data_IF_410872336414
#
_entry.id   IF_410872336414
#
_cell.length_a   1.000
_cell.length_b   1.000
_cell.length_c   1.000
_cell.angle_alpha   90.00
_cell.angle_beta   90.00
_cell.angle_gamma   90.00
#
_symmetry.space_group_name_H-M   'P 1'
#
loop_
_entity.id
_entity.type
_entity.pdbx_description
1 polymer ?
#
# COMPACT_ATOMS: atom_id res chain seq x y z
N UNK A 1 7.53 -1.39 -20.27
CA UNK A 1 6.48 -1.26 -19.25
C UNK A 1 7.03 -0.54 -18.34
N UNK A 2 6.63 0.18 -17.26
CA UNK A 2 6.72 1.18 -16.60
C UNK A 2 7.37 0.38 -15.18
N UNK A 3 8.10 0.87 -14.43
CA UNK A 3 8.62 0.60 -13.42
C UNK A 3 7.59 -0.16 -12.39
N UNK A 4 6.36 0.80 -12.38
CA UNK A 4 5.23 0.60 -11.97
C UNK A 4 4.38 -0.43 -11.69
N UNK A 5 4.38 -0.95 -13.20
CA UNK A 5 3.83 -2.04 -14.05
C UNK A 5 4.77 -3.20 -13.84
N UNK A 6 5.83 -3.15 -13.73
CA UNK A 6 6.23 -4.60 -13.58
C UNK A 6 6.22 -5.02 -11.68
N UNK A 7 6.01 -3.93 -11.24
CA UNK A 7 5.83 -4.08 -9.39
C UNK A 7 4.68 -5.00 -9.13
N UNK A 8 3.64 -4.27 -9.85
CA UNK A 8 1.91 -4.74 -10.07
C UNK A 8 1.90 -6.34 -10.24
N UNK A 9 2.92 -6.28 -11.63
CA UNK A 9 2.31 -7.25 -12.19
C UNK A 9 3.28 -8.65 -11.35
N UNK A 10 4.63 -8.29 -10.75
CA UNK A 10 5.35 -9.13 -9.18
C UNK A 10 4.45 -9.65 -8.67
N UNK A 11 3.41 -8.29 -7.83
CA UNK A 11 2.34 -8.66 -6.65
C UNK A 11 1.61 -9.60 -6.87
N UNK A 12 0.66 -9.01 -8.31
CA UNK A 12 -0.12 -10.48 -9.25
C UNK A 12 0.66 -11.45 -9.13
N UNK A 13 1.59 -12.18 -9.57
CA UNK A 13 2.28 -13.75 -9.49
C UNK A 13 2.45 -13.35 -8.35
N UNK A 14 3.23 -13.12 -7.08
CA UNK A 14 3.30 -13.95 -5.57
C UNK A 14 1.84 -13.97 -5.34
N UNK A 15 0.95 -13.32 -5.52
CA UNK A 15 -0.36 -13.84 -5.03
C UNK A 15 -1.29 -15.11 -5.44
N UNK A 16 -0.71 -15.63 -6.85
CA UNK A 16 -0.88 -16.50 -7.90
C UNK A 16 -0.44 -17.49 -7.43
N UNK A 17 1.02 -17.92 -6.63
CA UNK A 17 1.97 -18.07 -6.29
C UNK A 17 1.84 -18.71 -4.87
N UNK A 18 1.09 -17.94 -3.72
CA UNK A 18 0.42 -18.07 -2.78
C UNK A 18 -0.63 -18.90 -2.96
N UNK A 19 -1.73 -18.67 -3.58
CA UNK A 19 -2.75 -19.04 -3.79
C UNK A 19 -2.68 -20.97 -4.28
N UNK A 20 -1.43 -20.87 -5.07
CA UNK A 20 -1.51 -22.10 -5.64
C UNK A 20 -0.73 -23.28 -4.51
N UNK A 21 0.15 -22.45 -3.76
CA UNK A 21 0.47 -23.51 -2.18
C UNK A 21 -1.22 -24.02 -1.76
N UNK A 22 -1.67 -22.90 -1.36
CA UNK A 22 -2.74 -23.50 -0.78
C UNK A 22 -3.38 -24.41 -1.14
N UNK A 23 -3.93 -24.36 -2.87
CA UNK A 23 -4.58 -25.26 -3.52
C UNK A 23 -3.47 -27.01 -3.64
N UNK A 24 -2.14 -26.67 -3.65
CA UNK A 24 -1.61 -28.07 -3.42
C UNK A 24 -1.81 -28.54 -2.25
N UNK A 25 -1.84 -28.17 -0.88
CA UNK A 25 -2.23 -28.31 0.32
C UNK A 25 -3.30 -29.05 0.18
N UNK A 26 -4.49 -28.56 -0.15
CA UNK A 26 -5.53 -29.24 -0.32
C UNK A 26 -5.80 -30.11 -0.90
N UNK A 27 -5.18 -30.33 -2.24
CA UNK A 27 -5.34 -31.36 -3.14
C UNK A 27 -4.60 -32.70 -2.68
N UNK A 28 -3.34 -32.49 -1.75
CA UNK A 28 -3.03 -33.29 -1.05
C UNK A 28 -3.66 -34.05 0.18
N UNK A 29 -4.38 -32.83 0.82
CA UNK A 29 -5.39 -33.47 1.91
C UNK A 29 -6.32 -34.04 1.53
N UNK A 30 -7.18 -33.82 0.53
CA UNK A 30 -7.96 -34.30 -0.68
C UNK A 30 -7.93 -36.07 -0.81
N UNK A 31 -6.41 -36.24 -1.47
CA UNK A 31 -5.53 -37.51 -1.84
C UNK A 31 -5.99 -38.34 -0.48
N UNK A 32 -5.11 -37.76 0.90
CA UNK A 32 -5.23 -38.84 1.73
C UNK A 32 -6.85 -38.65 2.52
N UNK A 33 -7.43 -37.50 2.54
CA UNK A 33 -9.17 -38.10 3.26
C UNK A 33 -10.00 -38.93 1.94
N UNK A 34 -9.47 -39.27 0.69
CA UNK A 34 -9.78 -39.91 0.35
C UNK A 34 -8.92 -42.00 0.52
N UNK A 35 -8.04 -41.88 0.57
CA UNK A 35 -7.44 -42.86 1.01
C UNK A 35 -7.72 -43.28 2.52
N UNK A 36 -7.81 -42.51 3.24
CA UNK A 36 -8.66 -42.67 4.73
C UNK A 36 -9.42 -43.02 4.97
N UNK A 37 -10.92 -42.98 3.68
CA UNK A 37 -12.30 -43.29 4.27
C UNK A 37 -12.40 -44.58 2.86
N UNK A 38 -11.96 -44.74 2.09
CA UNK A 38 -12.04 -45.50 1.22
C UNK A 38 -11.15 -46.40 1.48
N UNK A 39 -11.51 -47.47 2.13
CA UNK A 39 -10.39 -48.60 2.34
C UNK A 39 -10.81 -49.64 0.91
N UNK A 40 -10.29 -50.17 -0.19
CA UNK A 40 -10.46 -50.52 -1.23
C UNK A 40 -10.50 -49.31 -2.56
N UNK A 41 -10.52 -48.43 -2.57
CA UNK A 41 -10.48 -47.73 -3.85
C UNK A 41 -9.12 -47.88 -4.01
N UNK A 42 -8.63 -48.39 -4.83
CA UNK A 42 -6.70 -48.53 -5.75
C UNK A 42 -6.89 -47.24 -6.57
N UNK A 43 -6.37 -46.04 -5.48
CA UNK A 43 -5.77 -44.97 -6.57
C UNK A 43 -4.91 -45.09 -7.02
N UNK A 44 -4.65 -44.30 -7.55
CA UNK A 44 -3.37 -44.26 -8.54
C UNK A 44 -2.35 -44.18 -7.69
N UNK A 45 -1.31 -45.39 -8.01
CA UNK A 45 -0.25 -45.46 -6.84
C UNK A 45 0.22 -44.20 -6.39
N UNK A 46 0.24 -44.47 -5.01
CA UNK A 46 0.14 -42.78 -4.19
C UNK A 46 1.42 -41.70 -4.53
N UNK A 47 2.58 -42.65 -4.81
CA UNK A 47 3.40 -42.75 -5.33
C UNK A 47 3.66 -41.22 -6.84
N UNK A 48 2.61 -41.85 -7.92
CA UNK A 48 2.44 -40.61 -8.69
C UNK A 48 1.53 -39.69 -8.27
N UNK A 49 0.61 -39.72 -7.42
CA UNK A 49 0.20 -38.53 -6.98
C UNK A 49 1.32 -37.77 -5.99
N UNK A 50 1.71 -38.73 -5.01
CA UNK A 50 2.90 -37.30 -4.71
C UNK A 50 4.17 -37.10 -5.46
N UNK A 51 4.35 -37.57 -6.41
CA UNK A 51 5.65 -37.17 -7.51
C UNK A 51 5.12 -35.87 -8.17
N UNK A 52 3.64 -35.75 -8.44
CA UNK A 52 2.86 -34.59 -9.15
C UNK A 52 2.77 -33.76 -8.61
N UNK A 53 2.50 -33.78 -6.99
CA UNK A 53 1.88 -32.80 -5.77
C UNK A 53 3.56 -32.08 -6.00
N UNK A 54 4.82 -33.14 -5.68
CA UNK A 54 6.36 -32.51 -5.20
C UNK A 54 6.52 -31.88 -6.49
N UNK A 55 6.18 -32.21 -7.68
CA UNK A 55 6.50 -31.23 -9.10
C UNK A 55 5.97 -29.92 -8.82
N UNK A 56 4.43 -29.73 -8.94
CA UNK A 56 3.89 -28.63 -9.06
C UNK A 56 4.35 -27.83 -7.45
N UNK A 57 4.57 -28.38 -6.66
CA UNK A 57 5.42 -27.38 -5.56
C UNK A 57 7.08 -26.88 -5.89
N UNK A 58 7.65 -27.74 -6.60
CA UNK A 58 9.26 -27.58 -7.12
C UNK A 58 8.88 -26.25 -8.00
N UNK A 59 8.19 -26.37 -9.02
CA UNK A 59 7.55 -25.53 -10.28
C UNK A 59 7.70 -24.02 -9.02
N UNK A 60 6.44 -24.37 -7.96
CA UNK A 60 6.49 -23.01 -7.57
C UNK A 60 7.18 -22.00 -6.40
N UNK A 61 8.58 -23.21 -6.02
CA UNK A 61 9.18 -22.48 -5.54
C UNK A 61 10.57 -21.66 -6.58
N UNK A 62 10.46 -22.71 -7.84
CA UNK A 62 11.07 -21.90 -9.05
C UNK A 62 10.64 -20.63 -9.07
N UNK A 63 9.32 -20.60 -9.62
CA UNK A 63 8.90 -19.11 -9.63
C UNK A 63 8.77 -18.08 -8.46
N UNK A 64 8.93 -18.47 -7.57
CA UNK A 64 8.97 -17.79 -6.27
C UNK A 64 9.99 -17.03 -6.17
N UNK A 65 11.51 -18.11 -6.16
CA UNK A 65 12.93 -17.61 -6.29
C UNK A 65 13.35 -16.65 -7.75
N UNK A 66 12.53 -16.91 -9.05
CA UNK A 66 12.78 -16.03 -10.10
C UNK A 66 11.80 -14.67 -9.66
N UNK A 67 10.99 -14.19 -9.04
CA UNK A 67 10.34 -12.71 -8.52
C UNK A 67 10.47 -12.58 -7.54
N UNK A 68 11.05 -13.18 -6.33
CA UNK A 68 12.17 -12.65 -5.78
C UNK A 68 13.32 -11.78 -5.33
N UNK A 69 13.52 -11.80 -7.38
CA UNK A 69 14.58 -10.83 -7.41
C UNK A 69 14.48 -9.15 -7.42
N UNK A 70 15.09 -8.10 -7.29
CA UNK A 70 15.06 -6.84 -7.56
C UNK A 70 14.52 -6.58 -8.45
N UNK A 71 13.29 -6.08 -9.12
CA UNK A 71 12.63 -5.33 -10.00
C UNK A 71 12.95 -5.23 -11.08
N UNK A 72 14.78 -4.13 -10.62
CA UNK A 72 15.44 -3.67 -11.57
C UNK A 72 16.13 -4.60 -12.52
N UNK A 73 16.47 -5.68 -12.01
CA UNK A 73 17.11 -7.19 -12.88
C UNK A 73 15.99 -7.95 -13.44
N UNK A 74 14.83 -7.70 -13.42
CA UNK A 74 13.96 -8.49 -14.14
C UNK A 74 13.42 -7.94 -16.01
N UNK A 75 13.51 -8.66 -16.32
CA UNK A 75 13.66 -8.27 -18.07
C UNK A 75 11.77 -8.55 -18.73
N UNK A 76 11.17 -7.54 -18.84
CA UNK A 76 9.85 -7.40 -19.30
C UNK A 76 9.19 -8.52 -19.52
N UNK A 77 9.89 -8.74 -20.78
CA UNK A 77 9.37 -9.86 -21.89
C UNK A 77 9.63 -11.45 -20.92
N UNK A 78 10.46 -11.42 -19.85
CA UNK A 78 10.70 -12.54 -19.62
C UNK A 78 9.54 -12.88 -18.34
N UNK A 79 9.14 -11.88 -17.71
CA UNK A 79 8.40 -11.74 -16.64
C UNK A 79 6.65 -11.92 -17.59
N UNK A 80 6.51 -11.59 -18.93
CA UNK A 80 5.45 -11.64 -19.48
C UNK A 80 5.49 -13.36 -20.50
N UNK A 81 6.51 -13.61 -20.25
CA UNK A 81 6.66 -15.69 -20.50
C UNK A 81 6.24 -16.31 -19.46
N UNK A 82 6.67 -15.56 -18.10
CA UNK A 82 6.74 -16.53 -17.17
C UNK A 82 5.28 -16.29 -17.09
N UNK A 83 4.47 -14.95 -16.78
CA UNK A 83 2.89 -15.37 -16.59
C UNK A 83 2.38 -16.51 -17.51
N UNK A 84 2.37 -16.21 -18.50
CA UNK A 84 1.54 -17.41 -19.74
C UNK A 84 1.51 -19.02 -19.31
N UNK A 85 3.39 -19.16 -19.12
CA UNK A 85 3.54 -20.20 -18.44
C UNK A 85 3.06 -20.88 -17.54
N UNK A 86 3.20 -20.26 -16.54
CA UNK A 86 2.44 -20.36 -15.04
C UNK A 86 0.96 -20.73 -15.11
N UNK A 87 0.30 -19.95 -16.20
CA UNK A 87 -1.12 -20.43 -16.66
C UNK A 87 -1.05 -21.94 -17.24
N UNK A 88 -0.31 -21.92 -17.92
CA UNK A 88 -0.78 -22.97 -19.07
C UNK A 88 0.09 -24.37 -18.07
N UNK A 89 0.91 -24.10 -17.28
CA UNK A 89 1.11 -25.03 -16.49
C UNK A 89 0.16 -25.14 -15.35
N UNK A 90 -0.51 -24.99 -14.40
CA UNK A 90 -1.45 -25.00 -13.74
C UNK A 90 -2.52 -25.70 -14.58
N UNK A 91 -3.51 -25.06 -16.01
CA UNK A 91 -4.53 -26.18 -16.09
C UNK A 91 -3.68 -27.08 -16.97
N UNK A 92 -2.42 -27.76 -17.20
CA UNK A 92 -1.87 -28.87 -17.37
C UNK A 92 -1.78 -29.50 -16.26
N UNK A 93 -1.63 -29.16 -15.06
CA UNK A 93 -1.23 -29.61 -14.20
C UNK A 93 -2.87 -30.75 -13.52
N UNK A 94 -3.68 -29.83 -13.34
CA UNK A 94 -5.12 -30.24 -13.28
C UNK A 94 -5.73 -31.35 -14.46
N UNK A 95 -5.32 -30.82 -15.48
CA UNK A 95 -5.53 -31.82 -16.68
C UNK A 95 -4.84 -33.29 -15.94
N UNK A 96 -3.73 -33.00 -16.34
CA UNK A 96 -2.84 -34.53 -15.61
C UNK A 96 -3.77 -35.02 -14.33
N UNK A 97 -3.68 -34.18 -13.49
CA UNK A 97 -4.64 -34.71 -12.18
C UNK A 97 -5.78 -35.35 -12.63
N UNK A 98 -6.62 -35.12 -13.43
CA UNK A 98 -8.16 -35.54 -13.83
C UNK A 98 -7.95 -36.76 -14.92
N UNK A 99 -6.91 -36.65 -15.50
CA UNK A 99 -6.62 -38.05 -15.92
C UNK A 99 -5.67 -38.76 -15.40
N UNK A 100 -5.04 -38.31 -14.43
CA UNK A 100 -4.37 -39.80 -13.23
C UNK A 100 -5.80 -40.23 -12.58
N UNK A 101 -6.75 -39.82 -12.30
CA UNK A 101 -8.12 -39.75 -11.22
C UNK A 101 -8.54 -41.10 -12.15
N UNK A 102 -8.45 -41.45 -13.25
CA UNK A 102 -8.97 -42.26 -14.52
C UNK A 102 -10.84 -41.83 -14.63
N UNK A 103 -11.16 -40.17 -14.29
CA UNK A 103 -12.37 -40.39 -14.89
C UNK A 103 -12.53 -38.51 -14.91
N UNK A 104 -12.96 -38.18 -15.99
CA UNK A 104 -13.79 -37.30 -15.83
C UNK A 104 -14.74 -36.22 -15.18
N UNK A 105 -15.40 -37.17 -14.35
CA UNK A 105 -17.06 -36.77 -13.31
C UNK A 105 -16.20 -36.64 -11.98
N UNK A 106 -15.57 -35.91 -11.57
CA UNK A 106 -15.06 -36.03 -10.43
C UNK A 106 -15.35 -34.63 -9.99
N UNK A 107 -14.91 -34.31 -8.56
CA UNK A 107 -14.64 -32.96 -8.07
C UNK A 107 -13.58 -32.23 -8.18
N UNK A 108 -12.69 -32.95 -8.99
CA UNK A 108 -11.56 -32.31 -9.46
C UNK A 108 -11.75 -31.26 -10.68
N UNK A 109 -12.93 -31.62 -11.22
CA UNK A 109 -13.17 -30.49 -12.15
C UNK A 109 -13.16 -29.33 -12.00
N UNK A 110 -13.86 -29.08 -10.40
CA UNK A 110 -13.78 -27.89 -9.99
C UNK A 110 -12.48 -27.01 -10.04
N UNK A 111 -11.59 -27.95 -10.06
CA UNK A 111 -9.92 -26.83 -9.75
C UNK A 111 -9.71 -26.29 -10.84
N UNK A 112 -10.47 -27.29 -12.08
CA UNK A 112 -10.56 -26.10 -13.36
C UNK A 112 -10.76 -24.34 -13.17
N UNK A 113 -11.92 -24.07 -12.00
CA UNK A 113 -11.80 -22.83 -11.83
C UNK A 113 -11.17 -21.81 -11.01
N UNK A 114 -10.35 -22.18 -10.25
CA UNK A 114 -9.22 -21.74 -9.41
C UNK A 114 -8.05 -21.61 -10.97
N UNK A 115 -7.71 -22.36 -11.98
CA UNK A 115 -6.87 -22.13 -12.35
C UNK A 115 -7.47 -21.08 -13.87
N UNK A 116 -8.91 -20.65 -13.98
CA UNK A 116 -9.51 -19.73 -14.26
C UNK A 116 -9.50 -18.57 -14.01
N UNK A 117 -9.74 -18.22 -12.36
CA UNK A 117 -9.54 -17.20 -11.48
C UNK A 117 -7.87 -16.52 -11.16
N UNK A 118 -6.88 -18.23 -11.29
CA UNK A 118 -5.60 -17.07 -11.47
C UNK A 118 -5.43 -16.67 -12.64
N UNK A 119 -5.90 -17.19 -13.78
CA UNK A 119 -5.69 -16.88 -14.94
C UNK A 119 -6.16 -14.82 -14.92
N UNK A 120 -7.26 -14.46 -14.32
CA UNK A 120 -7.88 -13.16 -13.86
C UNK A 120 -7.04 -12.20 -13.20
N UNK A 121 -6.49 -13.30 -12.59
CA UNK A 121 -5.32 -12.07 -11.42
C UNK A 121 -4.20 -11.73 -13.03
N UNK A 122 -3.51 -12.30 -13.49
CA UNK A 122 -2.74 -12.50 -14.25
C UNK A 122 -2.77 -11.41 -15.78
N UNK A 123 -3.98 -11.50 -16.26
CA UNK A 123 -3.80 -11.18 -17.40
C UNK A 123 -5.08 -10.22 -17.84
N UNK A 124 -5.88 -10.04 -16.86
CA UNK A 124 -6.96 -9.54 -16.27
C UNK A 124 -7.98 -10.30 -17.43
N UNK A 125 -8.40 -9.33 -18.45
CA UNK A 125 -9.77 -9.45 -19.51
C UNK A 125 -8.98 -10.33 -20.25
N UNK A 126 -8.00 -10.80 -20.98
CA UNK A 126 -7.97 -10.94 -22.13
C UNK A 126 -7.41 -12.86 -21.64
N UNK A 127 -6.48 -12.28 -20.74
CA UNK A 127 -6.44 -14.32 -20.01
C UNK A 127 -7.26 -14.65 -19.33
N UNK A 128 -8.76 -14.45 -18.73
CA UNK A 128 -9.85 -15.16 -18.24
C UNK A 128 -10.42 -15.79 -19.72
N UNK A 129 -10.41 -14.80 -20.98
CA UNK A 129 -10.86 -15.55 -22.23
C UNK A 129 -9.71 -16.70 -22.51
N UNK A 130 -8.88 -16.53 -22.74
CA UNK A 130 -7.47 -17.79 -22.82
C UNK A 130 -7.71 -18.49 -22.12
N UNK A 131 -7.78 -18.68 -20.86
CA UNK A 131 -7.74 -19.76 -19.75
C UNK A 131 -8.92 -20.34 -19.89
N UNK A 132 -10.41 -19.89 -20.09
CA UNK A 132 -11.42 -20.36 -20.30
C UNK A 132 -11.35 -21.19 -21.35
N UNK A 133 -11.34 -21.12 -22.26
CA UNK A 133 -11.04 -21.37 -23.79
C UNK A 133 -10.01 -22.65 -23.62
N UNK A 134 -8.39 -22.66 -23.01
CA UNK A 134 -7.45 -23.55 -22.74
C UNK A 134 -7.89 -24.83 -22.43
N UNK A 135 -8.81 -24.30 -21.23
CA UNK A 135 -9.76 -25.31 -20.00
C UNK A 135 -11.01 -26.06 -20.62
N UNK A 136 -11.26 -25.42 -21.51
CA UNK A 136 -12.50 -25.89 -22.54
C UNK A 136 -12.09 -27.13 -23.28
N UNK A 137 -11.38 -26.55 -24.02
CA UNK A 137 -10.44 -27.46 -25.42
C UNK A 137 -9.70 -28.88 -24.04
N UNK A 138 -8.83 -28.22 -23.42
CA UNK A 138 -8.24 -29.76 -22.51
C UNK A 138 -9.45 -31.18 -22.09
N UNK A 139 -10.64 -30.11 -21.27
CA UNK A 139 -11.70 -31.11 -20.83
C UNK A 139 -12.45 -31.78 -21.70
N UNK A 140 -12.55 -31.62 -22.87
CA UNK A 140 -13.02 -31.90 -24.34
C UNK A 140 -12.28 -32.96 -24.64
N UNK A 141 -10.78 -32.44 -24.94
CA UNK A 141 -10.13 -33.72 -25.11
C UNK A 141 -9.70 -35.31 -24.01
N UNK A 142 -9.92 -34.43 -22.65
CA UNK A 142 -9.92 -35.46 -21.80
C UNK A 142 -11.13 -36.36 -21.50
N UNK A 143 -12.25 -35.64 -21.54
CA UNK A 143 -13.67 -36.47 -21.91
C UNK A 143 -13.86 -37.76 -23.60
N UNK A 144 -13.34 -37.17 -24.63
CA UNK A 144 -12.77 -37.55 -25.78
C UNK A 144 -12.06 -39.36 -25.29
N UNK A 145 -10.65 -39.14 -24.32
CA UNK A 145 -9.89 -39.78 -24.20
C UNK A 145 -10.68 -40.98 -23.49
N UNK A 146 -11.31 -40.72 -22.25
CA UNK A 146 -12.41 -41.02 -21.49
C UNK A 146 -13.26 -42.53 -22.38
N UNK A 147 -13.91 -41.53 -23.39
CA UNK A 147 -14.94 -42.36 -24.30
C UNK A 147 -14.29 -43.51 -25.26
N UNK A 148 -13.36 -43.31 -25.34
CA UNK A 148 -12.50 -44.09 -26.35
C UNK A 148 -11.98 -44.99 -24.93
N UNK A 149 -11.81 -44.95 -24.01
CA UNK A 149 -11.35 -46.10 -23.06
C UNK A 149 -9.65 -45.73 -22.77
N UNK A 150 -9.37 -44.57 -23.14
CA UNK A 150 -7.54 -44.66 -23.45
C UNK A 150 -6.77 -44.14 -21.61
N UNK A 151 -7.91 -44.18 -21.04
CA UNK A 151 -6.81 -43.96 -19.52
C UNK A 151 -6.43 -44.87 -18.93
N UNK A 152 -5.30 -44.65 -18.05
CA UNK A 152 -4.50 -45.58 -17.56
C UNK A 152 -5.02 -46.46 -16.38
N UNK A 153 -6.06 -45.63 -15.76
CA UNK A 153 -6.55 -45.95 -14.63
C UNK A 153 -7.93 -46.52 -14.46
N UNK A 154 -8.71 -47.42 -14.60
CA UNK A 154 -10.22 -47.68 -14.50
C UNK A 154 -10.69 -48.07 -13.15
N UNK A 155 -11.52 -46.96 -12.50
CA UNK A 155 -11.66 -46.79 -11.34
C UNK A 155 -12.56 -48.38 -11.22
N UNK A 156 -12.90 -48.91 -9.85
CA UNK A 156 -13.32 -50.25 -9.70
C UNK A 156 -15.13 -49.75 -9.82
N UNK A 157 -14.97 -51.21 -10.79
CA UNK A 157 -16.68 -50.86 -11.79
C UNK A 157 -17.50 -51.05 -10.99
N UNK A 158 -17.85 -51.67 -9.77
CA UNK A 158 -19.20 -50.93 -9.32
C UNK A 158 -19.25 -50.13 -8.62
N UNK A 159 -18.52 -49.33 -8.06
CA UNK A 159 -18.96 -47.41 -8.03
C UNK A 159 -19.04 -46.53 -9.18
N UNK A 160 -18.28 -47.17 -10.01
CA UNK A 160 -18.42 -46.21 -11.38
C UNK A 160 -19.38 -46.46 -12.28
N UNK A 161 -19.95 -47.65 -12.25
CA UNK A 161 -21.05 -47.84 -13.49
C UNK A 161 -21.74 -47.13 -13.70
N UNK A 162 -22.41 -46.08 -12.64
CA UNK A 162 -23.22 -45.13 -13.08
C UNK A 162 -22.66 -43.87 -13.85
N UNK A 163 -21.55 -43.36 -14.40
CA UNK A 163 -20.69 -42.31 -14.67
C UNK A 163 -20.03 -43.03 -15.67
N UNK A 164 -19.55 -43.94 -15.38
CA UNK A 164 -18.97 -44.09 -17.06
C UNK A 164 -18.85 -43.89 -18.18
N UNK A 165 -18.00 -42.77 -18.47
CA UNK A 165 -18.35 -42.27 -20.34
C UNK A 165 -18.17 -43.34 -21.35
N UNK A 166 -17.27 -44.81 -20.78
CA UNK A 166 -16.76 -45.68 -21.78
C UNK A 166 -18.02 -46.11 -22.86
N UNK A 167 -17.48 -45.61 -24.24
CA UNK A 167 -18.67 -46.05 -25.45
C UNK A 167 -19.98 -45.52 -25.19
N UNK A 168 -20.77 -44.17 -24.12
CA UNK A 168 -21.70 -44.04 -24.49
C UNK A 168 -21.72 -42.30 -24.65
N UNK A 169 -21.84 -42.26 -26.26
CA UNK A 169 -21.91 -40.87 -26.57
C UNK A 169 -22.46 -39.79 -26.29
N UNK A 170 -24.18 -39.93 -25.65
CA UNK A 170 -24.90 -39.32 -25.15
C UNK A 170 -24.60 -38.55 -23.93
N UNK A 171 -23.52 -39.40 -22.93
CA UNK A 171 -23.30 -38.93 -21.17
C UNK A 171 -21.99 -37.82 -21.71
N UNK A 172 -21.24 -38.55 -22.67
CA UNK A 172 -20.36 -37.83 -23.18
C UNK A 172 -20.61 -36.20 -24.07
N UNK A 173 -21.36 -36.29 -24.77
CA UNK A 173 -22.04 -34.69 -25.31
C UNK A 173 -21.99 -34.42 -24.11
N UNK A 174 -23.34 -35.01 -22.80
CA UNK A 174 -24.40 -33.68 -22.48
C UNK A 174 -23.30 -33.21 -21.59
N UNK A 175 -21.98 -34.16 -20.60
CA UNK A 175 -20.97 -33.94 -19.53
C UNK A 175 -19.81 -32.77 -20.26
N UNK A 176 -20.20 -32.43 -21.63
CA UNK A 176 -18.82 -31.71 -22.28
C UNK A 176 -19.67 -30.51 -22.45
N UNK A 177 -20.65 -30.54 -22.65
CA UNK A 177 -21.55 -29.61 -22.52
C UNK A 177 -22.21 -28.56 -21.80
N UNK A 178 -22.56 -29.47 -20.50
CA UNK A 178 -22.26 -28.71 -18.97
C UNK A 178 -21.16 -28.34 -18.66
N UNK A 179 -20.10 -28.87 -18.70
CA UNK A 179 -18.76 -28.67 -18.42
C UNK A 179 -18.29 -26.95 -19.07
N UNK A 180 -18.70 -27.05 -20.15
CA UNK A 180 -18.34 -25.30 -21.19
C UNK A 180 -19.42 -24.37 -20.71
N UNK A 181 -20.34 -24.86 -20.82
CA UNK A 181 -21.69 -23.54 -19.90
C UNK A 181 -20.94 -23.44 -18.40
N UNK A 182 -20.80 -24.37 -17.65
CA UNK A 182 -19.84 -23.92 -16.17
C UNK A 182 -18.92 -23.26 -16.40
N UNK A 183 -17.91 -23.13 -17.57
CA UNK A 183 -16.35 -22.83 -17.56
C UNK A 183 -16.50 -21.49 -17.79
N UNK A 184 -17.70 -21.40 -19.30
CA UNK A 184 -18.18 -19.88 -19.81
C UNK A 184 -18.63 -18.88 -18.64
N UNK A 185 -19.45 -20.04 -18.03
CA UNK A 185 -20.31 -18.94 -16.69
C UNK A 185 -19.11 -18.79 -15.59
N UNK A 186 -17.93 -19.34 -15.27
CA UNK A 186 -17.31 -18.87 -14.58
C UNK A 186 -16.12 -17.82 -14.96
N UNK A 187 -15.89 -17.81 -16.48
CA UNK A 187 -15.09 -17.03 -17.14
C UNK A 187 -15.83 -15.52 -17.17
N UNK A 188 -17.24 -15.36 -17.05
CA UNK A 188 -18.01 -14.14 -17.16
C UNK A 188 -18.28 -13.61 -16.11
N UNK A 189 -18.17 -14.77 -14.90
CA UNK A 189 -18.48 -13.89 -13.58
C UNK A 189 -16.73 -13.73 -13.03
N UNK A 190 -15.37 -14.15 -13.45
CA UNK A 190 -14.25 -13.82 -13.12
C UNK A 190 -14.13 -12.66 -13.76
N UNK A 191 -14.51 -12.31 -15.29
CA UNK A 191 -14.42 -11.07 -16.00
C UNK A 191 -15.13 -9.62 -15.35
N UNK A 192 -16.41 -10.10 -14.47
CA UNK A 192 -17.29 -9.15 -13.84
C UNK A 192 -16.16 -8.69 -12.35
N UNK A 193 -15.41 -9.56 -12.03
CA UNK A 193 -14.69 -9.77 -10.59
C UNK A 193 -13.25 -8.63 -11.35
N UNK A 194 -13.16 -9.05 -12.10
CA UNK A 194 -11.57 -8.21 -12.74
C UNK A 194 -12.38 -6.85 -12.98
N UNK A 195 -13.08 -6.61 -13.21
CA UNK A 195 -13.60 -5.25 -13.69
C UNK A 195 -14.15 -4.23 -12.51
N UNK A 196 -14.42 -5.02 -11.38
CA UNK A 196 -14.27 -4.77 -10.40
C UNK A 196 -13.30 -4.08 -9.35
N UNK A 197 -12.48 -4.69 -9.61
CA UNK A 197 -11.08 -4.54 -9.40
C UNK A 197 -10.53 -3.83 -9.57
N UNK A 198 -10.10 -3.68 -11.23
CA UNK A 198 -9.74 -2.39 -11.69
C UNK A 198 -10.21 -0.95 -11.41
N UNK A 199 -11.74 -1.21 -10.94
CA UNK A 199 -12.39 0.26 -10.68
C UNK A 199 -11.58 0.64 -9.19
N UNK A 200 -11.91 -0.43 -8.60
CA UNK A 200 -11.22 -0.48 -7.22
C UNK A 200 -9.62 0.58 -7.38
N UNK A 201 -9.11 0.08 -8.48
CA UNK A 201 -7.59 0.16 -8.26
C UNK A 201 -7.56 1.40 -8.48
N UNK A 202 -8.03 2.06 -9.53
CA UNK A 202 -8.34 3.36 -10.17
C UNK A 202 -8.87 4.62 -8.74
N UNK A 203 -9.71 4.03 -8.21
CA UNK A 203 -10.02 4.71 -7.47
C UNK A 203 -9.02 5.34 -6.26
N UNK A 204 -8.17 3.89 -5.68
CA UNK A 204 -7.87 3.87 -4.92
C UNK A 204 -6.28 4.86 -5.20
N UNK A 205 -5.73 4.61 -6.70
CA UNK A 205 -5.31 5.46 -7.19
C UNK A 205 -5.17 7.22 -6.71
N UNK A 206 -6.40 7.76 -7.18
CA UNK A 206 -7.06 8.63 -7.25
C UNK A 206 -6.90 9.23 -5.60
N UNK A 207 -7.17 8.43 -5.20
CA UNK A 207 -7.41 8.65 -3.25
C UNK A 207 -5.78 9.30 -3.04
N UNK A 208 -4.57 8.30 -4.28
CA UNK A 208 -3.47 8.64 -3.13
C UNK A 208 -2.78 9.38 -3.73
N UNK A 209 -3.24 10.19 -5.30
CA UNK A 209 -2.96 11.52 -5.43
C UNK A 209 -3.43 12.58 -4.76
N UNK A 210 -4.68 12.50 -4.50
CA UNK A 210 -5.56 13.58 -3.42
C UNK A 210 -4.54 13.27 -2.42
N UNK A 211 -4.23 12.71 -1.49
CA UNK A 211 -3.89 12.26 -0.22
C UNK A 211 -2.26 13.46 -0.35
N UNK A 212 -1.55 12.71 -1.45
CA UNK A 212 -0.15 13.62 -1.82
C UNK A 212 -0.07 14.64 -1.95
N UNK A 213 -1.62 15.76 -2.57
CA UNK A 213 -1.24 17.10 -2.52
C UNK A 213 -1.83 17.36 -1.21
N UNK A 214 -2.47 17.13 -0.73
CA UNK A 214 -3.11 17.11 0.57
C UNK A 214 -1.86 17.62 1.39
N UNK A 215 -0.93 16.56 1.66
CA UNK A 215 0.14 16.29 2.23
C UNK A 215 1.07 17.09 1.93
N UNK A 216 1.41 17.65 1.02
CA UNK A 216 2.40 18.68 0.01
C UNK A 216 1.87 20.08 0.61
N UNK A 217 0.46 20.60 0.06
CA UNK A 217 0.23 21.62 1.29
C UNK A 217 0.13 21.86 2.53
N UNK A 218 -0.03 20.36 3.16
CA UNK A 218 0.37 20.42 4.86
C UNK A 218 1.77 21.37 5.01
N UNK A 219 2.66 20.30 4.41
CA UNK A 219 3.90 21.26 4.95
C UNK A 219 4.27 22.10 4.23
N UNK A 220 3.85 22.59 3.33
CA UNK A 220 3.76 24.20 2.93
C UNK A 220 3.58 25.37 3.98
N UNK A 221 2.36 24.76 4.27
CA UNK A 221 1.91 25.32 5.60
C UNK A 221 2.31 25.46 6.68
N UNK A 222 3.09 24.13 7.05
CA UNK A 222 3.59 24.14 8.32
C UNK A 222 5.21 24.54 8.51
N UNK A 223 5.79 25.10 7.06
CA UNK A 223 6.79 25.94 6.82
C UNK A 223 6.64 27.51 7.21
N UNK A 224 5.64 28.04 6.66
CA UNK A 224 4.95 29.04 6.79
C UNK A 224 4.57 29.61 8.13
N UNK A 225 4.04 28.72 9.16
CA UNK A 225 3.81 28.70 10.80
C UNK A 225 4.94 29.05 11.42
N UNK A 226 5.61 27.65 10.72
CA UNK A 226 7.30 27.89 11.76
C UNK A 226 7.86 29.12 11.65
N UNK A 227 8.21 29.73 10.13
CA UNK A 227 8.50 31.22 9.65
C UNK A 227 7.93 32.22 10.43
N UNK A 228 6.41 32.04 10.71
CA UNK A 228 5.36 33.21 11.10
C UNK A 228 5.76 33.20 12.47
N UNK A 229 6.07 32.11 12.96
CA UNK A 229 6.21 31.79 14.59
C UNK A 229 7.81 32.61 15.49
N UNK A 230 8.32 32.27 14.17
CA UNK A 230 10.40 32.53 14.44
C UNK A 230 10.22 34.09 14.24
N UNK A 231 9.30 34.72 13.39
CA UNK A 231 9.19 36.05 13.10
C UNK A 231 8.67 36.97 14.61
N UNK A 232 7.26 35.90 14.91
CA UNK A 232 6.84 36.61 15.91
C UNK A 232 7.82 36.72 17.33
N UNK A 233 8.25 35.59 17.31
CA UNK A 233 9.38 35.51 18.42
C UNK A 233 10.35 36.61 18.35
N UNK A 234 11.36 37.01 17.21
CA UNK A 234 12.12 38.09 17.04
C UNK A 234 11.36 39.09 17.43
N UNK A 235 10.21 39.19 17.36
CA UNK A 235 9.77 40.85 17.35
C UNK A 235 9.11 40.83 19.01
N UNK A 236 8.84 40.10 19.77
CA UNK A 236 9.17 39.98 20.79
C UNK A 236 9.63 40.28 21.85
N UNK A 237 10.67 39.25 21.82
CA UNK A 237 12.58 39.70 21.91
C UNK A 237 13.05 41.20 21.57
N UNK A 238 12.43 42.08 20.82
CA UNK A 238 12.95 43.25 20.17
C UNK A 238 12.04 44.01 21.21
N UNK A 239 10.84 43.86 21.71
CA UNK A 239 9.88 44.41 22.25
C UNK A 239 10.05 44.67 23.82
N UNK A 240 11.04 43.30 24.37
CA UNK A 240 11.43 43.67 25.44
C UNK A 240 12.78 44.28 25.67
N UNK A 241 13.44 44.49 24.51
CA UNK A 241 14.87 44.80 24.73
C UNK A 241 14.34 46.62 24.59
N UNK A 242 13.67 47.10 23.97
CA UNK A 242 13.05 48.43 23.55
C UNK A 242 12.10 48.78 24.77
N UNK A 243 11.52 48.05 25.68
CA UNK A 243 11.27 48.53 26.81
C UNK A 243 12.21 48.24 28.15
N UNK A 244 13.23 47.43 28.17
CA UNK A 244 14.20 47.95 29.36
C UNK A 244 15.06 49.17 28.93
N UNK A 245 15.41 49.33 27.28
CA UNK A 245 15.72 50.22 27.21
C UNK A 245 15.13 51.93 27.72
N UNK A 246 14.15 51.68 27.29
CA UNK A 246 12.97 53.25 27.81
C UNK A 246 13.03 53.57 29.37
N UNK A 247 12.78 52.15 30.03
CA UNK A 247 12.92 51.97 31.27
C UNK A 247 13.67 53.08 32.24
N UNK A 248 15.38 52.35 31.23
CA UNK A 248 16.73 52.68 31.68
C UNK A 248 16.56 54.27 31.65
N UNK A 249 15.98 54.91 30.09
CA UNK A 249 15.95 55.94 29.77
C UNK A 249 14.96 56.96 30.74
N UNK A 250 13.91 56.52 31.03
CA UNK A 250 12.99 57.21 31.99
C UNK A 250 13.55 57.32 33.34
N UNK A 251 14.85 56.57 33.78
CA UNK A 251 14.91 56.47 35.09
C UNK A 251 16.22 57.71 34.90
N UNK A 252 16.85 57.57 33.89
CA UNK A 252 18.08 58.75 33.75
C UNK A 252 17.62 59.99 33.68
N UNK A 253 16.30 60.20 32.87
CA UNK A 253 15.83 61.38 32.57
C UNK A 253 14.76 61.73 34.31
N UNK A 254 14.37 61.18 35.03
CA UNK A 254 13.80 61.20 35.81
C UNK A 254 15.12 61.62 36.73
N UNK A 255 16.42 61.16 37.31
CA UNK A 255 17.51 61.72 37.77
C UNK A 255 18.13 63.31 37.24
N UNK A 256 18.31 63.26 35.49
CA UNK A 256 18.66 64.75 35.31
C UNK A 256 17.69 65.56 35.81
N UNK A 257 16.13 65.59 35.92
CA UNK A 257 15.21 66.35 36.33
C UNK A 257 15.38 66.74 37.91
N UNK A 258 15.93 65.98 39.00
CA UNK A 258 16.14 65.99 40.25
C UNK A 258 17.49 66.80 40.46
N UNK A 259 18.30 66.58 39.48
CA UNK A 259 19.53 67.05 39.56
C UNK A 259 19.12 68.77 39.13
N UNK A 260 18.36 68.79 38.52
CA UNK A 260 17.84 70.46 37.78
C UNK A 260 17.32 70.85 38.63
N UNK A 261 16.25 70.36 39.24
CA UNK A 261 15.51 70.80 40.55
C UNK A 261 16.42 71.41 41.54
N UNK A 262 17.33 70.43 41.94
CA UNK A 262 18.35 70.77 42.98
C UNK A 262 19.36 72.16 42.45
N UNK A 263 20.04 72.22 41.27
CA UNK A 263 20.31 73.08 40.89
C UNK A 263 19.55 74.93 40.91
N UNK A 264 18.34 74.49 40.37
CA UNK A 264 17.47 75.42 40.38
C UNK A 264 17.26 76.11 41.70
N UNK A 265 16.95 75.45 42.78
CA UNK A 265 16.84 75.75 44.28
C UNK A 265 18.03 76.52 44.82
N UNK A 266 19.77 75.95 44.43
CA UNK A 266 20.50 76.45 45.03
C UNK A 266 20.65 77.80 43.83
N UNK A 267 20.66 78.21 43.35
CA UNK A 267 20.58 79.37 42.04
C UNK A 267 19.58 80.20 42.56
N UNK A 268 18.48 79.60 42.87
CA UNK A 268 17.51 80.85 43.13
C UNK A 268 17.68 81.48 44.86
N UNK A 269 17.77 80.09 45.39
CA UNK A 269 18.75 80.28 46.70
C UNK A 269 19.89 81.73 47.16
N UNK A 270 21.06 81.16 45.55
CA UNK A 270 22.05 82.51 45.89
C UNK A 270 21.50 83.65 45.52
N UNK A 271 20.42 84.17 44.50
CA UNK A 271 19.81 85.06 44.03
C UNK A 271 19.37 85.35 44.99
N UNK A 272 18.22 85.46 46.05
CA UNK A 272 17.71 85.14 46.96
C UNK A 272 18.75 86.49 47.98
N UNK A 273 19.57 85.80 48.38
CA UNK A 273 20.48 86.06 49.18
C UNK A 273 21.25 87.14 48.66
N UNK A 274 21.36 87.19 47.39
CA UNK A 274 22.69 88.47 46.63
C UNK A 274 21.93 89.45 46.93
N UNK A 275 20.18 89.42 46.83
CA UNK A 275 19.14 90.70 47.10
C UNK A 275 19.84 91.17 48.45
N UNK A 276 19.43 90.37 49.72
CA UNK A 276 19.63 90.57 50.88
C UNK A 276 20.93 91.14 50.87
N UNK A 277 21.70 91.09 50.33
CA UNK A 277 23.44 91.33 51.04
C UNK A 277 23.74 92.54 49.99
N UNK A 278 23.01 93.18 49.02
CA UNK A 278 23.33 94.05 48.11
C UNK A 278 22.16 95.14 49.02
N UNK A 279 21.35 94.64 49.65
CA UNK A 279 20.30 95.90 50.53
C UNK A 279 20.75 96.18 51.81
N UNK A 280 21.46 95.13 52.51
CA UNK A 280 22.77 95.31 53.87
C UNK A 280 23.54 96.23 53.38
N UNK A 281 24.34 96.13 51.95
CA UNK A 281 25.44 96.93 52.14
C UNK A 281 24.92 98.37 51.76
N UNK A 282 23.58 98.30 51.20
CA UNK A 282 23.51 99.57 50.73
C UNK A 282 23.02 100.50 52.35
N UNK A 283 22.23 99.52 52.76
CA UNK A 283 22.02 100.63 54.56
C UNK A 283 23.12 100.31 55.13
N UNK A 284 23.99 99.58 55.11
CA UNK A 284 25.77 100.61 55.73
C UNK A 284 27.11 101.56 55.02
N UNK A 285 26.54 101.01 54.10
CA UNK A 285 27.08 102.59 53.27
C UNK A 285 26.39 103.80 53.31
N UNK A 286 24.88 103.52 53.65
CA UNK A 286 24.24 105.07 54.15
C UNK A 286 24.11 105.63 55.66
N UNK A 287 24.70 104.32 56.34
CA UNK A 287 25.40 104.58 58.03
C UNK A 287 26.52 105.13 57.72
N UNK A 288 27.32 105.30 57.12
CA UNK A 288 28.42 105.54 56.98
C UNK A 288 28.88 106.51 56.57
N UNK A 289 27.90 106.99 55.39
CA UNK A 289 27.50 108.32 54.74
C UNK A 289 27.53 109.06 55.95
N UNK A 290 26.22 108.64 56.90
CA UNK A 290 25.88 109.40 58.23
C UNK A 290 27.26 109.93 58.93
N UNK A 291 27.84 108.59 59.52
CA UNK A 291 29.16 109.17 60.01
C UNK A 291 30.42 110.11 59.58
N UNK A 292 30.16 109.78 58.50
CA UNK A 292 31.17 111.03 57.67
C UNK A 292 30.98 112.34 57.82
N UNK A 293 29.74 112.70 57.94
CA UNK A 293 29.00 113.84 57.97
C UNK A 293 29.10 114.49 59.34
N UNK A 294 29.43 113.87 60.27
CA UNK A 294 29.58 114.18 61.91
C UNK A 294 31.25 114.70 61.84
#
# INVERSE_FOLDING_TARGET
MDIFLKEQTIESMKAVIKARSIFVLFAGFQVFALKAIAKGVSLTSGIVAISLIAFVYIFNILCWLYISRPVEKINSQRLQFLKVFQIIFDVTAVSIMIYLNGTTNTFTVSFYLIAILGGSILYQKKGILFTTLVVSILYTGLSFLEYFGYFLYQPNPEAVKLFSLKNNWTLTIRQILIFNIYAWAAGVYALFLADVNIKRQKDLEQQRIELMEKTKVLTETELILKDALTKSDKARLELIRIKENLEKTNLELKEKIEELERFHRLTVGREIRMIELKKEIKELKDKIKELEQK
#
